data_IF_222527871269
#
_entry.id   IF_222527871269
#
_cell.length_a   1.000
_cell.length_b   1.000
_cell.length_c   1.000
_cell.angle_alpha   90.00
_cell.angle_beta   90.00
_cell.angle_gamma   90.00
#
_symmetry.space_group_name_H-M   'P 1'
#
loop_
_entity.id
_entity.type
_entity.pdbx_description
1 polymer ?
#
# COMPACT_ATOMS: atom_id res chain seq x y z
N UNK A 1 0.92 4.04 -3.40
CA UNK A 1 -0.22 3.30 -4.15
C UNK A 1 -0.49 4.01 -5.72
N UNK A 2 -0.52 2.96 -6.56
CA UNK A 2 -0.65 3.39 -8.15
C UNK A 2 -1.59 4.50 -8.24
N UNK A 3 -1.63 5.30 -9.44
CA UNK A 3 -3.09 6.06 -9.56
C UNK A 3 -4.18 5.28 -10.10
N UNK A 4 -4.01 4.79 -11.16
CA UNK A 4 -5.40 3.65 -11.60
C UNK A 4 -6.00 2.99 -10.23
N UNK A 5 -5.34 2.57 -8.88
CA UNK A 5 -5.93 1.92 -7.57
C UNK A 5 -6.31 2.65 -7.44
N UNK A 6 -5.77 4.34 -6.88
CA UNK A 6 -6.32 5.58 -6.01
C UNK A 6 -8.04 5.60 -6.55
N UNK A 7 -7.82 5.95 -8.52
CA UNK A 7 -9.41 6.64 -8.73
C UNK A 7 -10.22 4.76 -8.67
N UNK A 8 -9.99 3.78 -8.95
CA UNK A 8 -11.11 2.75 -8.42
C UNK A 8 -11.23 2.16 -7.05
N UNK A 9 -10.55 3.00 -5.99
CA UNK A 9 -10.99 2.50 -5.09
C UNK A 9 -11.46 3.72 -4.63
N UNK A 10 -11.45 5.35 -5.31
CA UNK A 10 -12.08 6.40 -4.98
C UNK A 10 -13.51 6.11 -5.60
N UNK A 11 -13.78 5.78 -6.55
CA UNK A 11 -15.27 5.32 -7.65
C UNK A 11 -15.81 4.21 -6.20
N UNK A 12 -15.38 3.27 -5.95
CA UNK A 12 -16.31 2.49 -4.70
C UNK A 12 -16.68 3.28 -3.90
N UNK A 13 -15.66 3.76 -3.32
CA UNK A 13 -16.12 4.88 -1.74
C UNK A 13 -17.00 5.84 -2.32
N UNK A 14 -17.09 6.44 -3.39
CA UNK A 14 -18.35 7.67 -3.79
C UNK A 14 -19.69 6.55 -4.31
N UNK A 15 -19.89 5.57 -4.80
CA UNK A 15 -20.87 4.58 -5.39
C UNK A 15 -21.67 4.36 -4.00
N UNK A 16 -20.62 3.91 -3.26
CA UNK A 16 -21.57 2.90 -1.94
C UNK A 16 -21.68 4.25 -0.57
N UNK A 17 -21.43 5.48 -1.00
CA UNK A 17 -21.38 6.41 0.49
C UNK A 17 -20.46 5.76 1.27
N UNK A 18 -19.74 5.82 1.22
CA UNK A 18 -18.36 5.26 2.24
C UNK A 18 -17.67 6.21 2.76
N UNK A 19 -16.54 6.22 3.65
CA UNK A 19 -15.49 7.38 3.96
C UNK A 19 -14.56 6.38 4.19
N UNK A 20 -13.72 5.27 4.01
CA UNK A 20 -13.17 4.22 3.93
C UNK A 20 -13.06 2.60 3.52
N UNK A 21 -12.34 1.82 2.94
CA UNK A 21 -12.39 0.84 2.54
C UNK A 21 -10.71 0.01 3.62
N UNK A 22 -11.07 -0.86 4.12
CA UNK A 22 -10.43 -1.81 4.89
C UNK A 22 -9.95 -3.39 4.25
N UNK A 23 -9.17 -3.48 3.77
CA UNK A 23 -8.43 -4.86 3.72
C UNK A 23 -8.31 -5.89 4.78
N UNK A 24 -8.30 -6.86 4.14
CA UNK A 24 -7.90 -8.03 5.47
C UNK A 24 -7.03 -8.92 4.97
N UNK A 25 -7.87 -9.45 3.73
CA UNK A 25 -6.60 -10.47 2.71
C UNK A 25 -5.63 -9.93 2.32
N UNK A 26 -4.43 -11.02 2.44
CA UNK A 26 -3.05 -10.29 2.01
C UNK A 26 -3.50 -9.22 0.12
N UNK A 27 -3.68 -10.45 -0.17
CA UNK A 27 -4.06 -9.85 -1.99
C UNK A 27 -4.59 -8.43 -1.69
N UNK A 28 -5.94 -7.99 -1.10
CA UNK A 28 -6.50 -6.70 -1.14
C UNK A 28 -5.26 -5.81 -0.06
N UNK A 29 -4.23 -6.10 1.16
CA UNK A 29 -3.62 -5.51 1.48
C UNK A 29 -2.84 -4.84 1.06
N UNK A 30 -2.03 -5.59 -0.51
CA UNK A 30 -1.33 -5.72 -0.99
C UNK A 30 -1.68 -4.80 -2.19
N UNK A 31 -2.86 -4.80 -2.46
CA UNK A 31 -3.51 -3.92 -3.79
C UNK A 31 -3.52 -2.83 -2.96
N UNK A 32 -3.48 -2.39 -1.85
CA UNK A 32 -3.45 -1.04 -1.21
C UNK A 32 -2.69 -0.10 -0.67
N UNK A 33 -1.61 -1.19 -0.05
CA UNK A 33 -0.28 -0.63 0.47
C UNK A 33 0.99 -1.01 -0.03
N UNK A 34 0.86 -1.98 -0.94
CA UNK A 34 1.91 -2.28 -1.53
C UNK A 34 2.42 -3.44 -0.71
N UNK A 35 2.05 -3.55 0.54
CA UNK A 35 3.28 -4.44 1.44
C UNK A 35 3.09 -5.74 1.62
N UNK A 36 3.78 -6.64 1.81
CA UNK A 36 3.53 -8.10 1.18
C UNK A 36 4.59 -8.68 3.04
N UNK A 37 4.09 -8.84 3.59
CA UNK A 37 4.39 -9.50 5.20
C UNK A 37 5.20 -10.71 4.68
N UNK A 38 6.09 -10.72 5.25
CA UNK A 38 7.03 -12.50 5.81
C UNK A 38 6.19 -13.02 6.70
N UNK A 39 6.16 -12.03 8.11
CA UNK A 39 5.63 -12.63 9.08
C UNK A 39 3.95 -13.48 8.88
N UNK A 40 3.50 -12.53 8.37
CA UNK A 40 2.33 -13.06 7.82
C UNK A 40 2.25 -13.70 6.78
N UNK A 41 2.97 -14.41 6.09
CA UNK A 41 3.23 -15.70 5.34
C UNK A 41 3.55 -16.77 5.66
N UNK A 42 3.97 -16.68 6.80
CA UNK A 42 4.58 -17.85 8.31
C UNK A 42 3.53 -18.26 9.25
N UNK A 43 3.09 -16.90 9.76
CA UNK A 43 2.34 -17.12 10.66
C UNK A 43 0.66 -16.57 10.47
N UNK A 44 0.39 -16.02 9.53
CA UNK A 44 -0.80 -15.52 9.32
C UNK A 44 -1.65 -14.61 10.13
N UNK A 45 -0.19 -13.67 10.45
CA UNK A 45 -0.92 -12.78 11.88
C UNK A 45 -1.78 -11.15 10.66
N UNK A 46 -2.76 -10.93 12.09
CA UNK A 46 -3.56 -9.68 11.52
C UNK A 46 -2.93 -8.51 11.17
N UNK A 47 -3.17 -8.34 9.74
CA UNK A 47 -2.78 -7.29 9.12
C UNK A 47 -3.95 -6.38 8.18
N UNK A 48 -3.90 -5.09 8.76
CA UNK A 48 -5.31 -4.09 7.70
C UNK A 48 -4.81 -3.39 6.90
N UNK A 49 -5.79 -3.07 5.93
CA UNK A 49 -5.10 -1.70 5.44
C UNK A 49 -6.23 -1.20 4.94
N UNK A 50 -6.06 0.32 5.62
CA UNK A 50 -6.84 1.48 5.39
C UNK A 50 -6.99 2.15 3.89
N UNK A 51 -7.90 2.30 3.55
CA UNK A 51 -8.06 3.73 1.98
C UNK A 51 -9.00 4.79 2.74
N UNK A 52 -8.92 5.86 2.62
CA UNK A 52 -10.23 6.74 2.65
C UNK A 52 -9.42 8.10 1.27
N UNK A 53 -10.31 9.10 1.08
CA UNK A 53 -10.27 9.83 0.44
C UNK A 53 -8.72 11.17 1.06
N UNK A 54 -8.27 11.37 2.40
CA UNK A 54 -7.83 11.60 2.83
C UNK A 54 -6.17 11.00 3.03
N UNK A 55 -6.20 9.52 2.67
CA UNK A 55 -4.92 8.63 3.14
C UNK A 55 -5.11 7.40 3.10
N UNK A 56 -3.57 6.65 3.22
CA UNK A 56 -3.87 5.01 3.85
C UNK A 56 -3.40 4.77 4.80
N UNK A 57 -3.64 4.07 5.53
CA UNK A 57 -2.98 3.30 6.86
C UNK A 57 -2.75 2.09 6.79
N UNK A 58 -1.87 1.74 7.22
CA UNK A 58 -1.46 0.15 7.71
C UNK A 58 -1.08 -0.40 9.37
N UNK A 59 -2.43 -1.58 9.25
CA UNK A 59 -2.41 -2.08 11.01
C UNK A 59 -1.58 -3.39 10.69
N UNK A 60 -1.00 -2.98 11.59
CA UNK A 60 0.00 -4.53 11.96
C UNK A 60 0.38 -5.04 13.04
N UNK A 61 1.49 -5.87 13.43
CA UNK A 61 1.93 -6.38 14.75
C UNK A 61 2.94 -5.49 14.68
N UNK A 62 3.52 -4.72 15.61
CA UNK A 62 4.54 -4.88 15.83
C UNK A 62 6.03 -4.92 15.46
N UNK A 63 6.00 -6.47 15.14
CA UNK A 63 6.86 -7.37 14.98
C UNK A 63 7.25 -7.49 13.09
N UNK A 64 6.31 -6.12 12.62
CA UNK A 64 6.65 -6.01 11.11
C UNK A 64 6.91 -4.64 10.97
N UNK A 65 7.08 -3.76 11.97
CA UNK A 65 7.41 -2.46 11.79
C UNK A 65 9.25 -2.36 11.27
N UNK A 66 10.31 -2.92 12.14
CA UNK A 66 11.21 -2.79 11.24
C UNK A 66 11.48 -3.31 9.50
N UNK A 67 10.36 -4.37 9.38
CA UNK A 67 10.80 -4.35 7.60
C UNK A 67 9.85 -3.25 6.92
N UNK A 68 8.75 -2.93 7.61
CA UNK A 68 7.67 -1.49 7.16
C UNK A 68 9.14 -0.09 6.75
N UNK A 69 10.02 -0.19 7.99
CA UNK A 69 10.73 0.91 8.00
C UNK A 69 11.48 0.79 6.82
N UNK A 70 12.36 -0.16 6.84
CA UNK A 70 13.49 -0.94 6.04
C UNK A 70 12.98 -0.65 4.25
N UNK A 71 11.63 -1.80 4.25
CA UNK A 71 11.09 -1.48 3.20
C UNK A 71 10.70 -0.03 2.40
N UNK A 72 10.77 0.69 3.30
CA UNK A 72 10.28 2.01 2.88
C UNK A 72 9.42 2.28 2.30
N UNK A 73 7.69 1.22 2.81
CA UNK A 73 6.70 0.93 2.79
C UNK A 73 5.77 2.93 2.70
N UNK A 74 5.24 2.72 1.40
CA UNK A 74 4.72 4.37 1.09
C UNK A 74 3.63 4.42 1.57
N UNK A 75 2.83 4.49 2.70
CA UNK A 75 1.96 4.63 3.32
C UNK A 75 1.81 6.03 4.24
N UNK A 76 0.61 6.61 4.46
CA UNK A 76 0.88 7.89 5.47
C UNK A 76 0.52 7.98 6.65
N UNK A 77 -0.21 6.65 7.53
CA UNK A 77 -0.01 5.93 8.53
C UNK A 77 0.60 4.62 8.33
N UNK A 78 1.42 4.27 9.68
CA UNK A 78 1.23 2.83 10.24
C UNK A 78 0.83 2.88 11.44
N UNK A 79 0.03 1.94 11.80
CA UNK A 79 -0.23 2.19 13.15
C UNK A 79 0.07 0.44 13.63
N UNK A 80 0.71 0.31 14.64
CA UNK A 80 1.13 -0.75 15.46
C UNK A 80 0.19 -1.74 16.19
N UNK A 81 0.01 -2.93 16.37
CA UNK A 81 -0.76 -3.25 17.92
C UNK A 81 0.51 -4.49 18.37
N UNK A 82 0.01 -4.95 19.85
CA UNK A 82 0.89 -6.07 20.14
C UNK A 82 2.30 -5.84 20.66
N UNK A 83 2.47 -7.10 21.50
CA UNK A 83 3.88 -6.36 22.54
C UNK A 83 5.61 -6.49 22.09
N UNK A 84 5.62 -6.63 20.99
CA UNK A 84 6.82 -6.84 20.30
C UNK A 84 7.45 -5.75 20.61
N UNK A 85 8.77 -5.39 21.17
CA UNK A 85 9.45 -4.28 21.02
C UNK A 85 11.04 -4.47 20.21
N UNK A 86 10.99 -4.10 19.45
CA UNK A 86 12.60 -3.82 18.98
C UNK A 86 13.64 -3.10 19.32
N UNK A 87 14.54 -4.68 19.43
CA UNK A 87 15.79 -3.59 19.93
C UNK A 87 16.61 -2.55 19.62
N UNK A 88 16.78 -1.73 20.60
CA UNK A 88 17.50 -0.17 20.38
C UNK A 88 18.48 -0.30 19.30
N UNK A 89 18.06 0.11 18.08
CA UNK A 89 19.15 0.65 17.51
C UNK A 89 20.24 2.05 17.73
N UNK A 90 20.81 2.05 16.56
CA UNK A 90 21.39 3.64 16.64
C UNK A 90 21.05 4.32 15.13
N UNK A 91 19.99 5.46 14.44
CA UNK A 91 20.47 6.53 13.20
C UNK A 91 18.61 6.33 13.10
N UNK A 92 18.36 6.62 12.46
CA UNK A 92 17.19 7.60 11.52
C UNK A 92 16.57 6.56 11.23
N UNK A 93 16.27 5.34 10.75
CA UNK A 93 15.80 4.40 11.13
C UNK A 93 15.01 3.56 12.44
N UNK A 94 16.54 3.33 13.16
CA UNK A 94 16.11 2.73 14.56
C UNK A 94 14.80 4.02 15.64
N UNK A 95 15.30 5.16 14.95
CA UNK A 95 14.61 6.30 15.84
C UNK A 95 12.91 6.06 15.59
N UNK A 96 13.16 6.20 13.90
CA UNK A 96 11.66 5.80 13.58
C UNK A 96 11.00 4.51 13.85
N UNK A 97 11.81 3.53 14.12
CA UNK A 97 11.01 2.50 14.56
C UNK A 97 10.56 2.15 16.00
N UNK A 98 11.78 2.96 16.76
CA UNK A 98 11.03 3.29 18.41
C UNK A 98 9.48 3.81 18.26
N UNK A 99 9.70 5.33 17.66
CA UNK A 99 8.69 6.09 17.79
C UNK A 99 7.79 5.30 17.15
N UNK A 100 7.20 4.36 16.56
CA UNK A 100 6.08 3.68 15.98
C UNK A 100 6.06 2.48 16.73
N UNK A 101 7.23 1.86 17.52
CA UNK A 101 6.75 0.57 18.18
C UNK A 101 6.11 1.44 20.04
N UNK A 102 6.57 2.72 20.08
CA UNK A 102 6.23 3.44 21.35
C UNK A 102 3.81 3.67 21.08
N UNK A 103 3.88 4.07 20.21
CA UNK A 103 2.63 4.68 19.46
C UNK A 103 1.82 3.43 19.03
N UNK A 104 2.46 1.72 19.60
CA UNK A 104 1.52 0.67 19.57
C UNK A 104 0.30 0.80 20.33
N UNK A 105 -1.17 0.67 19.93
CA UNK A 105 -2.24 0.09 20.53
C UNK A 105 -2.51 -0.91 20.99
N UNK A 106 -2.94 -1.40 21.74
CA UNK A 106 -3.42 -2.52 22.79
C UNK A 106 -3.94 -3.51 21.86
N UNK A 107 -4.41 -3.59 20.77
CA UNK A 107 -5.53 -4.43 19.80
C UNK A 107 -5.64 -4.10 18.75
N UNK A 108 -5.85 -5.18 17.92
CA UNK A 108 -5.88 -5.00 15.82
C UNK A 108 -7.15 -4.04 15.74
N UNK A 109 -7.86 -4.27 16.93
CA UNK A 109 -8.90 -3.62 16.97
C UNK A 109 -9.13 -2.09 16.91
N UNK A 110 -8.47 -1.76 17.67
CA UNK A 110 -7.98 -0.44 18.48
C UNK A 110 -7.02 0.29 17.19
N UNK A 111 -5.88 -0.65 16.93
CA UNK A 111 -4.73 0.11 15.59
C UNK A 111 -5.96 0.22 14.78
N UNK A 112 -7.25 -0.23 14.48
CA UNK A 112 -7.90 0.24 13.11
C UNK A 112 -8.93 1.46 13.80
N UNK A 113 -9.20 1.54 14.67
CA UNK A 113 -10.10 2.35 14.92
C UNK A 113 -8.84 3.85 14.99
N UNK A 114 -7.28 3.37 15.80
CA UNK A 114 -7.09 5.07 15.31
C UNK A 114 -6.67 5.24 14.05
N UNK A 115 -6.04 4.13 13.09
CA UNK A 115 -5.94 4.00 11.24
C UNK A 115 -7.65 4.59 11.06
N UNK A 116 -8.21 4.57 11.20
CA UNK A 116 -9.29 5.08 10.76
C UNK A 116 -9.86 6.71 11.14
N UNK A 117 -9.20 7.06 12.32
CA UNK A 117 -9.50 8.62 12.43
C UNK A 117 -8.20 8.69 11.61
N UNK A 118 -7.05 8.57 12.02
CA UNK A 118 -5.72 9.11 11.19
C UNK A 118 -6.22 9.55 9.36
N UNK A 119 -6.36 8.31 8.95
CA UNK A 119 -7.34 8.88 7.20
C UNK A 119 -8.49 9.61 7.57
N UNK A 120 -9.40 9.98 8.85
CA UNK A 120 -10.38 10.75 8.50
C UNK A 120 -11.71 10.05 8.49
N UNK A 121 -11.40 9.13 8.39
CA UNK A 121 -12.78 7.99 8.48
C UNK A 121 -13.33 7.63 9.87
N UNK A 122 -13.30 8.28 10.67
CA UNK A 122 -13.90 8.34 12.34
C UNK A 122 -15.08 7.89 12.57
N UNK A 123 -15.99 8.46 11.83
CA UNK A 123 -17.29 8.39 12.02
C UNK A 123 -18.58 8.02 11.25
N UNK A 124 -18.10 8.30 9.74
CA UNK A 124 -18.79 7.51 8.64
C UNK A 124 -18.55 5.84 8.71
N UNK A 125 -19.57 5.37 7.39
CA UNK A 125 -20.08 4.23 6.93
C UNK A 125 -18.54 3.83 6.47
N UNK A 126 -17.88 2.22 6.73
CA UNK A 126 -17.01 1.69 6.22
C UNK A 126 -17.30 0.54 5.60
N UNK A 127 -16.46 0.04 4.46
CA UNK A 127 -16.15 -1.16 3.64
C UNK A 127 -15.29 -1.68 4.28
N UNK A 128 -15.76 -3.09 5.11
CA UNK A 128 -14.44 -4.11 5.97
C UNK A 128 -14.60 -5.32 4.74
N UNK A 129 -13.39 -5.87 4.22
CA UNK A 129 -13.08 -7.37 3.60
C UNK A 129 -13.21 -8.45 4.95
N UNK A 130 -14.41 -8.49 4.67
CA UNK A 130 -14.70 -9.80 5.68
C UNK A 130 -14.21 -11.33 4.93
N UNK A 131 -13.30 -10.97 4.11
CA UNK A 131 -12.60 -12.31 3.59
C UNK A 131 -11.22 -13.19 4.21
N UNK A 132 -10.47 -12.39 5.20
CA UNK A 132 -9.78 -13.09 5.85
C UNK A 132 -9.95 -12.55 7.55
N UNK A 133 -11.39 -12.39 8.01
CA UNK A 133 -12.29 -12.30 9.79
C UNK A 133 -12.64 -13.52 10.29
N UNK A 134 -12.45 -13.52 11.11
CA UNK A 134 -12.85 -14.96 11.78
C UNK A 134 -14.56 -14.37 12.00
N UNK A 135 -15.56 -14.68 12.61
CA UNK A 135 -16.80 -14.24 13.13
C UNK A 135 -16.82 -13.57 14.21
N UNK A 136 -15.61 -13.73 15.22
CA UNK A 136 -15.35 -13.23 16.29
C UNK A 136 -14.11 -11.72 16.58
N UNK A 137 -13.64 -11.91 15.22
CA UNK A 137 -12.93 -10.76 15.01
C UNK A 137 -13.74 -9.83 14.11
N UNK A 138 -14.80 -10.17 13.64
CA UNK A 138 -16.27 -9.32 12.52
C UNK A 138 -16.54 -8.41 14.28
N UNK A 139 -17.61 -8.90 15.31
CA UNK A 139 -18.39 -8.67 16.03
C UNK A 139 -17.46 -7.70 16.39
N UNK A 140 -15.92 -8.35 17.25
CA UNK A 140 -15.37 -7.30 17.45
C UNK A 140 -15.08 -5.93 17.14
N UNK A 141 -14.95 -5.72 15.98
CA UNK A 141 -14.93 -4.54 15.15
C UNK A 141 -16.28 -3.71 14.56
N UNK A 142 -17.07 -4.39 14.67
CA UNK A 142 -18.86 -3.90 14.93
C UNK A 142 -18.67 -3.10 15.92
N UNK A 143 -18.79 -4.20 16.93
CA UNK A 143 -18.66 -3.47 18.44
C UNK A 143 -18.23 -2.04 19.00
N UNK A 144 -16.52 -2.64 18.45
CA UNK A 144 -15.98 -1.03 18.43
C UNK A 144 -16.00 -0.09 17.74
N UNK A 145 -16.50 -0.16 16.62
CA UNK A 145 -16.52 0.73 15.42
C UNK A 145 -18.15 1.78 15.39
N UNK A 146 -19.32 0.52 15.79
CA UNK A 146 -20.46 0.69 15.96
C UNK A 146 -21.26 -0.39 14.80
N UNK A 147 -22.80 -0.54 15.25
CA UNK A 147 -23.31 -1.15 14.60
C UNK A 147 -23.70 -0.41 13.42
N UNK A 148 -23.96 -1.06 11.84
CA UNK A 148 -24.92 -0.13 10.27
C UNK A 148 -23.23 0.86 10.28
N UNK A 149 -22.07 1.10 10.88
CA UNK A 149 -21.48 2.04 10.51
C UNK A 149 -20.34 1.05 9.48
N UNK A 150 -19.90 -0.52 9.81
CA UNK A 150 -19.35 -1.44 8.98
C UNK A 150 -20.23 -2.02 7.99
N UNK A 151 -19.67 -2.15 7.36
CA UNK A 151 -20.48 -3.01 5.57
C UNK A 151 -19.98 -3.99 5.41
N UNK A 152 -20.37 -5.20 4.66
CA UNK A 152 -18.72 -6.01 3.87
C UNK A 152 -18.49 -5.53 2.63
N UNK A 153 -16.93 -5.98 2.16
CA UNK A 153 -16.82 -5.25 1.37
C UNK A 153 -15.78 -6.65 0.45
N UNK A 154 -15.83 -7.34 0.71
CA UNK A 154 -15.00 -8.27 -0.02
C UNK A 154 -15.50 -8.26 -1.23
N UNK A 155 -16.71 -7.97 -1.86
CA UNK A 155 -17.15 -8.03 -2.89
C UNK A 155 -16.99 -6.55 -3.92
N UNK A 156 -16.43 -5.59 -3.08
CA UNK A 156 -16.18 -4.21 -3.50
C UNK A 156 -14.74 -4.29 -4.20
N UNK A 157 -14.07 -4.87 -3.44
CA UNK A 157 -12.62 -4.99 -3.49
C UNK A 157 -12.49 -5.81 -4.74
N UNK A 158 -13.05 -6.81 -5.25
CA UNK A 158 -13.08 -7.88 -6.14
C UNK A 158 -13.65 -6.79 -7.60
N UNK A 159 -14.73 -5.98 -7.46
CA UNK A 159 -14.97 -4.62 -8.16
C UNK A 159 -13.51 -3.65 -8.87
N UNK A 160 -13.11 -3.14 -7.73
CA UNK A 160 -12.10 -2.34 -7.73
C UNK A 160 -10.64 -2.98 -8.42
N UNK A 161 -10.50 -4.46 -8.78
CA UNK A 161 -9.73 -5.46 -8.92
C UNK A 161 -9.54 -5.77 -10.52
N UNK A 162 -10.94 -5.40 -11.13
CA UNK A 162 -11.40 -6.73 -12.02
C UNK A 162 -11.07 -5.71 -13.45
N UNK A 163 -11.00 -4.72 -13.67
CA UNK A 163 -10.60 -3.39 -14.27
C UNK A 163 -8.86 -3.83 -14.95
N UNK A 164 -9.22 -4.96 -16.01
CA UNK A 164 -8.15 -4.84 -17.03
C UNK A 164 -7.84 -3.04 -17.40
N UNK A 165 -6.38 -2.42 -17.06
CA UNK A 165 -6.06 -1.41 -17.28
C UNK A 165 -5.68 -1.35 -19.41
N UNK A 166 -6.57 -0.50 -20.02
CA UNK A 166 -5.93 -0.66 -21.20
C UNK A 166 -4.57 -0.20 -21.28
N UNK A 167 -3.35 -0.16 -20.67
CA UNK A 167 -2.10 0.12 -20.46
C UNK A 167 -1.24 -1.08 -21.00
N UNK A 168 -2.12 -2.40 -21.07
CA UNK A 168 -1.85 -3.89 -20.97
C UNK A 168 -1.31 -4.17 -22.44
N UNK A 169 -1.84 -3.34 -23.67
CA UNK A 169 -1.58 -3.57 -24.99
C UNK A 169 -0.94 -2.05 -26.17
N UNK A 170 -0.07 -1.12 -25.09
CA UNK A 170 1.12 -0.76 -26.09
C UNK A 170 2.21 -1.99 -26.49
N UNK A 171 2.51 -1.67 -27.92
CA UNK A 171 3.33 -2.29 -28.30
C UNK A 171 4.88 -2.12 -27.95
N UNK A 172 5.77 -3.26 -27.53
CA UNK A 172 7.00 -2.49 -26.88
C UNK A 172 7.70 -2.36 -27.97
N UNK A 173 8.04 -1.16 -28.54
CA UNK A 173 9.04 -0.56 -29.55
C UNK A 173 10.33 -0.88 -29.06
N UNK A 174 11.32 -2.22 -29.65
CA UNK A 174 12.41 -2.10 -29.45
C UNK A 174 12.99 -0.78 -30.32
N UNK A 175 13.96 0.15 -29.59
CA UNK A 175 14.49 0.59 -30.30
C UNK A 175 16.15 0.10 -30.29
N UNK A 176 16.23 -0.76 -31.26
CA UNK A 176 17.49 -1.54 -31.57
C UNK A 176 18.25 -0.50 -32.38
N UNK A 177 18.98 0.51 -32.21
CA UNK A 177 20.15 1.31 -32.51
C UNK A 177 21.38 0.98 -33.56
N UNK A 178 21.18 0.31 -33.87
CA UNK A 178 21.68 -0.81 -34.40
C UNK A 178 22.72 0.17 -35.54
N UNK A 179 23.69 1.17 -35.17
CA UNK A 179 24.41 1.40 -35.72
C UNK A 179 25.26 0.81 -36.94
N UNK A 180 25.06 0.51 -38.05
CA UNK A 180 26.23 0.32 -39.17
C UNK A 180 26.78 0.84 -39.59
N UNK A 181 28.18 1.27 -40.07
CA UNK A 181 28.66 2.13 -40.49
C UNK A 181 28.76 1.20 -41.92
N UNK A 182 28.42 2.33 -43.05
CA UNK A 182 30.09 2.58 -44.08
C UNK A 182 29.82 3.52 -44.97
N UNK A 183 30.73 3.89 -45.99
CA UNK A 183 32.04 4.91 -45.67
C UNK A 183 31.81 5.95 -46.51
N UNK A 184 32.64 6.47 -46.80
CA UNK A 184 33.91 7.50 -47.85
C UNK A 184 33.42 8.55 -48.77
N UNK A 185 34.27 9.77 -48.47
CA UNK A 185 34.96 10.80 -49.39
C UNK A 185 33.69 11.65 -49.17
N UNK A 186 34.25 12.78 -49.26
CA UNK A 186 35.27 13.63 -50.17
C UNK A 186 35.47 15.31 -49.63
N UNK A 187 36.41 15.99 -49.14
CA UNK A 187 37.39 15.66 -49.04
C UNK A 187 38.39 16.95 -48.29
N UNK A 188 40.11 17.00 -48.96
CA UNK A 188 40.69 17.78 -48.23
C UNK A 188 41.96 18.41 -49.20
N UNK A 189 42.51 19.79 -49.27
CA UNK A 189 42.80 20.48 -50.35
C UNK A 189 44.10 20.43 -49.96
N UNK A 190 44.80 20.06 -51.24
CA UNK A 190 46.48 20.60 -51.34
C UNK A 190 46.76 22.02 -51.38
N UNK A 191 47.98 21.90 -49.99
CA UNK A 191 48.93 23.20 -50.70
C UNK A 191 50.46 22.78 -50.36
N UNK A 192 51.01 22.73 -51.79
CA UNK A 192 52.21 22.95 -52.16
C UNK A 192 52.59 24.21 -52.43
N UNK A 193 53.66 24.34 -51.47
CA UNK A 193 55.09 25.45 -51.91
C UNK A 193 56.17 24.94 -51.04
N UNK A 194 57.34 24.69 -51.22
CA UNK A 194 58.49 25.15 -52.10
C UNK A 194 58.43 26.96 -51.87
N UNK A 195 60.16 26.82 -51.57
CA UNK A 195 61.15 26.27 -51.83
C UNK A 195 62.14 26.29 -50.64
#
# INVERSE_FOLDING_TARGET
>A
MYPHQIERLTEVLEREGLQALVATSAANVRYVTGFGSMVHALFQTTQLAVWSRRGTALVVPSIDVPAIVSEGIGVDHVVPFGDFVAARGKGTEADRIGALSEQRAASPTEALATALDAVGAGTGRIGLDEGSLTAQAWELVVAKLGPGRVVPAAALFRVARRVKSRWRDLPVHHRHGRARGDPGAVAQRSRVASR
#
